data_IF_282330691318
#
_entry.id   IF_282330691318
#
_cell.length_a   1.000
_cell.length_b   1.000
_cell.length_c   1.000
_cell.angle_alpha   90.00
_cell.angle_beta   90.00
_cell.angle_gamma   90.00
#
_symmetry.space_group_name_H-M   'P 1'
#
loop_
_entity.id
_entity.type
_entity.pdbx_description
1 polymer ?
#
# COMPACT_ATOMS: atom_id res chain seq x y z
N UNK A 1 -20.78 8.65 16.41
CA UNK A 1 -19.23 8.92 16.26
C UNK A 1 -19.16 9.31 14.50
N UNK A 2 -19.00 10.11 14.29
CA UNK A 2 -18.53 10.33 12.56
C UNK A 2 -17.48 11.95 12.98
N UNK A 3 -16.42 11.58 13.10
CA UNK A 3 -15.42 12.52 13.09
C UNK A 3 -14.04 12.53 12.80
N UNK A 4 -13.85 13.50 12.59
CA UNK A 4 -12.73 13.91 12.33
C UNK A 4 -11.15 14.29 13.44
N UNK A 5 -10.69 13.64 13.01
CA UNK A 5 -9.72 13.81 14.53
C UNK A 5 -8.33 13.64 14.12
N UNK A 6 -7.51 15.01 14.22
CA UNK A 6 -6.00 14.56 14.41
C UNK A 6 -4.57 14.53 15.03
N UNK A 7 -4.11 13.50 14.47
CA UNK A 7 -3.33 13.22 15.78
C UNK A 7 -1.83 14.19 15.83
N UNK A 8 -1.76 14.66 16.70
CA UNK A 8 -0.37 15.38 16.71
C UNK A 8 0.18 14.31 17.69
N UNK A 9 1.82 14.27 16.88
CA UNK A 9 2.61 13.56 18.02
C UNK A 9 2.11 12.03 17.82
N UNK A 10 1.40 11.06 17.30
CA UNK A 10 1.24 9.84 17.07
C UNK A 10 2.51 9.16 17.35
N UNK A 11 2.58 8.20 18.09
CA UNK A 11 3.61 6.73 18.28
C UNK A 11 4.11 6.34 16.88
N UNK A 12 3.58 6.16 16.01
CA UNK A 12 3.98 5.51 14.59
C UNK A 12 4.18 3.88 14.95
N UNK A 13 3.21 3.43 15.49
CA UNK A 13 3.02 2.32 15.79
C UNK A 13 2.14 1.47 15.15
N UNK A 14 1.10 2.20 14.43
CA UNK A 14 -0.12 2.24 14.04
C UNK A 14 -0.10 2.52 12.45
N UNK A 15 -0.18 2.34 11.31
CA UNK A 15 0.07 2.80 10.37
C UNK A 15 -0.92 2.73 8.93
N UNK A 16 -1.44 3.06 8.17
CA UNK A 16 -1.97 2.49 7.05
C UNK A 16 -1.59 3.23 5.70
N UNK A 17 -1.37 2.75 4.67
CA UNK A 17 -0.60 2.88 3.59
C UNK A 17 -0.97 2.60 2.27
N UNK A 18 -1.07 3.41 1.44
CA UNK A 18 -1.94 2.85 -0.01
C UNK A 18 -1.17 3.62 -1.09
N UNK A 19 -0.89 2.79 -2.06
CA UNK A 19 -0.05 3.64 -3.36
C UNK A 19 -0.81 3.72 -4.49
N UNK A 20 -2.43 2.90 -4.73
CA UNK A 20 -2.81 2.59 -5.86
C UNK A 20 -2.93 1.10 -5.99
N UNK A 21 -1.68 0.54 -5.81
CA UNK A 21 -1.49 -0.48 -6.00
C UNK A 21 -1.64 -1.49 -5.06
N UNK A 22 -1.44 -1.21 -3.85
CA UNK A 22 -1.10 -1.99 -2.58
C UNK A 22 -1.67 -1.05 -1.39
N UNK A 23 -1.85 -1.90 -0.68
CA UNK A 23 -2.81 -1.37 0.72
C UNK A 23 -1.70 -1.98 1.89
N UNK A 24 -1.07 -1.20 2.79
CA UNK A 24 -0.28 -2.45 4.00
C UNK A 24 -1.01 -1.49 4.93
N UNK A 25 -1.30 -2.45 6.26
CA UNK A 25 -1.10 -2.54 7.54
C UNK A 25 0.10 -2.66 8.02
N UNK A 26 0.73 -1.85 8.66
CA UNK A 26 1.63 -1.58 9.59
C UNK A 26 1.35 -1.50 11.14
N UNK A 27 2.05 -2.42 11.68
CA UNK A 27 2.16 -2.38 13.43
C UNK A 27 3.59 -2.58 13.52
N UNK A 28 4.32 -1.37 13.80
CA UNK A 28 5.60 -1.32 14.09
C UNK A 28 6.51 -1.90 12.26
N UNK A 29 6.20 -2.66 11.94
CA UNK A 29 6.19 -3.50 10.89
C UNK A 29 5.20 -3.36 9.80
N UNK A 30 5.15 -3.69 8.45
CA UNK A 30 4.78 -4.26 8.03
C UNK A 30 3.84 -5.50 8.29
N UNK A 31 2.59 -5.85 8.61
CA UNK A 31 1.58 -6.69 8.80
C UNK A 31 0.77 -7.55 8.22
N UNK A 32 0.36 -6.60 7.25
CA UNK A 32 -0.81 -7.31 6.27
C UNK A 32 -0.79 -6.57 4.88
N UNK A 33 -0.69 -7.08 3.79
CA UNK A 33 -0.90 -6.25 2.38
C UNK A 33 -2.46 -6.91 1.79
N UNK A 34 -3.17 -6.15 1.42
CA UNK A 34 -3.61 -6.16 -0.05
C UNK A 34 -2.74 -5.50 -1.20
N UNK A 35 -2.98 -6.20 -2.88
CA UNK A 35 -2.18 -6.17 -3.81
C UNK A 35 -2.93 -6.45 -4.74
N UNK A 36 -2.80 -5.57 -5.93
CA UNK A 36 -3.31 -5.88 -7.24
C UNK A 36 -2.09 -7.33 -7.47
N UNK A 37 -2.49 -8.65 -8.17
CA UNK A 37 -1.59 -9.39 -9.01
C UNK A 37 -2.30 -9.47 -10.24
N UNK A 38 -1.22 -8.99 -11.51
CA UNK A 38 -1.50 -9.15 -12.84
C UNK A 38 -1.01 -10.21 -13.21
N UNK A 39 -2.28 -11.18 -13.33
CA UNK A 39 -2.36 -12.27 -13.78
C UNK A 39 -2.56 -12.26 -15.76
N UNK A 40 -3.22 -11.62 -16.16
CA UNK A 40 -3.61 -11.25 -17.65
C UNK A 40 -3.92 -10.16 -17.84
N UNK A 41 -3.90 -9.42 -19.53
CA UNK A 41 -4.15 -8.14 -19.65
C UNK A 41 -6.15 -7.86 -19.04
N UNK A 42 -6.14 -8.82 -19.07
CA UNK A 42 -8.05 -9.46 -18.69
C UNK A 42 -8.65 -9.65 -17.53
N UNK A 43 -7.82 -10.16 -16.78
CA UNK A 43 -8.04 -10.59 -15.63
C UNK A 43 -6.70 -10.14 -13.99
N UNK A 44 -7.54 -8.97 -13.44
CA UNK A 44 -6.61 -8.67 -12.21
C UNK A 44 -7.47 -9.11 -10.64
N UNK A 45 -6.35 -10.54 -10.32
CA UNK A 45 -6.95 -10.65 -8.97
C UNK A 45 -6.14 -9.86 -8.16
N UNK A 46 -6.52 -10.23 -6.63
CA UNK A 46 -5.66 -9.75 -5.45
C UNK A 46 -5.26 -10.65 -4.72
N UNK A 47 -4.20 -10.38 -4.00
CA UNK A 47 -3.49 -11.11 -3.24
C UNK A 47 -3.44 -10.64 -1.96
N UNK A 48 -3.70 -11.21 -0.72
CA UNK A 48 -3.95 -11.01 0.70
C UNK A 48 -2.40 -11.40 1.11
N UNK A 49 -1.41 -10.58 2.16
CA UNK A 49 -0.77 -11.56 2.72
C UNK A 49 -0.87 -10.60 3.84
N UNK A 50 -0.65 -12.24 4.67
CA UNK A 50 -0.43 -11.63 6.49
C UNK A 50 0.93 -12.28 6.73
N UNK A 51 2.02 -11.91 7.84
CA UNK A 51 2.61 -11.95 8.58
C UNK A 51 2.08 -12.09 10.01
N UNK A 52 2.14 -13.04 10.65
CA UNK A 52 1.56 -13.98 11.63
C UNK A 52 2.41 -13.63 12.98
N UNK A 53 3.66 -13.65 12.21
CA UNK A 53 4.72 -12.81 13.57
C UNK A 53 4.73 -11.40 13.73
N UNK A 54 3.93 -11.17 14.04
CA UNK A 54 3.90 -9.65 14.54
C UNK A 54 3.63 -9.16 16.09
N UNK A 55 3.65 -8.66 16.90
CA UNK A 55 2.81 -8.01 17.97
C UNK A 55 1.55 -7.69 18.09
N UNK A 56 0.90 -8.44 18.28
CA UNK A 56 -0.94 -8.12 18.49
C UNK A 56 -1.73 -6.75 19.64
N UNK A 57 -2.69 -6.24 18.75
CA UNK A 57 -2.96 -5.08 19.66
C UNK A 57 -3.20 -5.14 20.65
N UNK A 58 -3.73 -6.17 21.23
CA UNK A 58 -4.02 -6.40 22.65
C UNK A 58 -2.97 -6.04 23.34
N UNK A 59 -1.30 -6.62 22.97
CA UNK A 59 -0.20 -6.74 23.35
C UNK A 59 0.53 -4.76 23.73
N UNK A 60 -0.06 -4.19 22.55
CA UNK A 60 0.65 -2.64 22.61
C UNK A 60 -0.59 -2.14 23.11
N UNK A 61 -2.03 -2.32 22.94
CA UNK A 61 -3.03 -1.48 23.85
C UNK A 61 -4.08 -2.19 24.36
N UNK A 62 -4.40 -2.14 25.56
CA UNK A 62 -6.05 -2.53 26.05
C UNK A 62 -7.05 -1.79 26.09
N UNK A 63 -8.04 -2.08 25.58
CA UNK A 63 -8.58 -1.49 25.74
C UNK A 63 -10.16 -2.10 27.09
N UNK A 64 -9.65 -2.94 27.94
CA UNK A 64 -9.92 -3.32 28.96
C UNK A 64 -11.31 -3.67 28.25
N UNK A 65 -12.78 -3.98 29.13
CA UNK A 65 -14.07 -4.02 28.68
C UNK A 65 -14.82 -2.80 28.09
N UNK A 66 -14.58 -1.99 27.82
CA UNK A 66 -14.65 -0.59 27.46
C UNK A 66 -15.02 -1.13 26.06
N UNK A 67 -14.99 -1.56 25.01
CA UNK A 67 -15.23 -1.75 24.12
C UNK A 67 -16.56 -2.94 23.96
N UNK A 68 -16.70 -3.62 24.87
CA UNK A 68 -17.83 -4.78 25.11
C UNK A 68 -18.78 -3.34 26.04
N UNK A 69 -18.87 -3.10 27.38
CA UNK A 69 -20.03 -2.70 28.33
C UNK A 69 -19.76 -1.08 28.44
N UNK A 70 -18.73 -0.42 27.76
CA UNK A 70 -18.58 1.02 28.05
C UNK A 70 -19.65 1.90 26.80
N UNK A 71 -20.19 2.66 27.54
CA UNK A 71 -21.05 3.77 26.73
C UNK A 71 -20.44 4.21 25.81
N UNK A 72 -21.01 5.66 25.37
CA UNK A 72 -20.42 6.21 23.95
C UNK A 72 -19.13 7.19 24.14
N UNK A 73 -19.31 7.86 25.31
CA UNK A 73 -18.73 8.67 26.27
C UNK A 73 -17.20 8.54 25.94
N UNK A 74 -17.22 6.61 26.74
CA UNK A 74 -16.20 6.00 27.39
C UNK A 74 -15.60 5.42 26.03
N UNK A 75 -16.16 5.11 25.06
CA UNK A 75 -15.47 4.57 23.91
C UNK A 75 -14.83 5.38 23.36
N UNK A 76 -15.66 6.50 23.23
CA UNK A 76 -15.11 7.72 22.28
C UNK A 76 -13.47 8.10 22.89
N UNK A 77 -13.51 8.40 24.12
CA UNK A 77 -12.64 9.03 24.98
C UNK A 77 -11.26 7.62 24.25
N UNK A 78 -11.74 6.01 24.66
CA UNK A 78 -11.22 5.22 25.01
C UNK A 78 -10.30 5.04 23.23
N UNK A 79 -11.07 5.41 22.24
CA UNK A 79 -10.77 5.57 20.97
C UNK A 79 -9.68 6.50 20.81
N UNK A 80 -9.76 7.70 21.41
CA UNK A 80 -9.20 8.74 20.78
C UNK A 80 -7.25 8.44 21.33
N UNK A 81 -7.65 8.03 22.94
CA UNK A 81 -6.52 7.26 23.47
C UNK A 81 -5.74 6.13 22.83
N UNK A 82 -6.20 5.20 22.11
CA UNK A 82 -5.97 4.53 21.26
C UNK A 82 -5.28 5.09 19.62
N UNK A 83 -5.80 6.05 19.33
CA UNK A 83 -5.53 6.95 18.13
C UNK A 83 -4.04 7.40 18.35
N UNK A 84 -3.40 8.03 19.74
CA UNK A 84 -1.97 8.27 20.20
C UNK A 84 -1.04 7.17 19.42
N UNK A 85 -1.41 5.63 19.15
CA UNK A 85 -0.45 5.03 18.97
C UNK A 85 -0.58 4.90 17.47
N UNK A 86 -1.08 5.59 16.54
CA UNK A 86 -0.86 5.80 15.35
C UNK A 86 -0.08 6.69 14.83
N UNK A 87 0.37 6.40 13.41
CA UNK A 87 0.91 7.96 12.71
C UNK A 87 0.39 9.14 12.88
N UNK A 88 1.04 10.22 12.92
CA UNK A 88 0.46 11.05 12.90
C UNK A 88 -0.24 11.55 11.91
N UNK A 89 -1.41 12.43 12.10
CA UNK A 89 -1.80 12.88 10.99
C UNK A 89 -3.39 13.10 11.03
N UNK A 90 -4.56 12.74 9.99
CA UNK A 90 -5.49 13.20 9.85
C UNK A 90 -6.42 11.76 10.10
N UNK A 91 -7.80 11.37 10.94
CA UNK A 91 -8.47 10.33 10.72
C UNK A 91 -9.90 10.66 11.23
N UNK A 92 -10.65 9.43 10.03
CA UNK A 92 -11.86 9.83 10.13
C UNK A 92 -12.09 8.49 10.54
N UNK A 93 -12.93 8.84 11.71
CA UNK A 93 -13.41 7.81 12.81
C UNK A 93 -15.19 7.96 12.94
N UNK A 94 -15.43 6.73 12.93
CA UNK A 94 -17.04 6.64 12.48
C UNK A 94 -17.70 4.93 13.42
N UNK A 95 -18.47 5.51 14.09
CA UNK A 95 -19.10 3.84 14.67
C UNK A 95 -20.38 3.69 13.51
N UNK A 96 -20.06 2.19 12.96
CA UNK A 96 -21.37 1.97 11.98
C UNK A 96 -21.86 0.74 12.26
N UNK A 97 -23.10 -0.26 11.47
CA UNK A 97 -23.65 -1.15 12.40
C UNK A 97 -23.53 -2.29 10.72
N UNK A 98 -22.42 -2.89 10.71
CA UNK A 98 -22.32 -3.65 9.36
C UNK A 98 -22.94 -5.17 9.56
N UNK A 99 -23.93 -5.38 8.14
CA UNK A 99 -24.52 -6.49 8.13
C UNK A 99 -23.29 -7.77 7.37
N UNK A 100 -22.69 -8.37 8.68
CA UNK A 100 -21.62 -9.40 8.24
C UNK A 100 -21.49 -10.82 6.83
N UNK A 101 -22.84 -10.88 6.47
CA UNK A 101 -23.33 -11.81 5.51
C UNK A 101 -22.90 -11.04 4.32
N UNK A 102 -22.68 -9.81 3.92
CA UNK A 102 -22.72 -8.74 3.08
C UNK A 102 -21.22 -9.38 2.70
N UNK A 103 -20.11 -9.20 3.87
CA UNK A 103 -18.50 -9.16 3.67
C UNK A 103 -18.15 -10.89 3.29
N UNK A 104 -17.05 -10.44 2.41
CA UNK A 104 -16.25 -11.88 2.51
C UNK A 104 -15.14 -11.95 3.49
N UNK A 105 -15.80 -13.10 3.94
CA UNK A 105 -14.34 -13.45 4.99
C UNK A 105 -13.58 -14.81 3.74
N UNK A 106 -12.32 -14.63 3.69
CA UNK A 106 -12.24 -15.54 2.02
C UNK A 106 -11.75 -16.35 2.60
N UNK A 107 -12.23 -17.98 1.92
CA UNK A 107 -11.93 -19.23 1.97
C UNK A 107 -11.14 -19.68 2.51
N UNK A 108 -9.87 -19.08 2.22
CA UNK A 108 -8.60 -19.49 2.41
C UNK A 108 -7.98 -19.33 3.49
N UNK A 109 -8.24 -18.43 4.46
CA UNK A 109 -8.46 -18.41 5.84
C UNK A 109 -7.93 -19.64 6.94
N UNK A 110 -8.75 -19.92 7.06
CA UNK A 110 -8.80 -21.98 7.26
C UNK A 110 -8.59 -22.72 7.15
N UNK A 111 -7.86 -22.69 5.61
CA UNK A 111 -7.03 -24.11 5.17
C UNK A 111 -5.80 -23.96 5.11
N UNK A 112 -4.76 -22.61 5.48
CA UNK A 112 -3.57 -22.07 5.66
C UNK A 112 -3.01 -22.35 7.52
N UNK A 113 -3.14 -23.91 7.57
CA UNK A 113 -2.25 -24.11 8.86
C UNK A 113 -1.28 -24.11 9.30
N UNK A 114 -1.12 -24.01 10.67
CA UNK A 114 0.38 -23.99 10.94
C UNK A 114 1.61 -22.88 10.01
N UNK A 115 1.09 -21.54 9.14
CA UNK A 115 2.34 -20.92 9.14
C UNK A 115 2.25 -19.40 9.51
N UNK A 116 2.98 -18.36 9.75
CA UNK A 116 3.36 -17.49 10.24
C UNK A 116 3.00 -16.56 9.22
N UNK A 117 3.35 -16.90 7.51
CA UNK A 117 2.85 -16.21 6.41
C UNK A 117 1.66 -16.84 5.87
N UNK A 118 0.88 -15.90 5.80
CA UNK A 118 -0.73 -16.52 5.17
C UNK A 118 -0.51 -15.68 3.84
N UNK A 119 -1.10 -16.42 2.55
CA UNK A 119 -1.12 -15.45 1.49
C UNK A 119 -2.29 -16.33 0.83
N UNK A 120 -3.24 -15.82 -0.12
CA UNK A 120 -4.13 -15.91 -1.09
C UNK A 120 -4.83 -15.20 -2.01
N UNK A 121 -5.02 -15.33 -3.13
CA UNK A 121 -5.45 -14.95 -3.96
C UNK A 121 -6.57 -14.98 -4.03
N UNK A 122 -7.96 -13.93 -4.41
CA UNK A 122 -9.30 -13.23 -3.89
C UNK A 122 -9.70 -12.56 -4.87
N UNK A 123 -10.69 -12.70 -5.58
CA UNK A 123 -11.48 -11.49 -6.46
C UNK A 123 -11.77 -10.32 -5.91
N UNK A 124 -11.47 -9.41 -6.30
CA UNK A 124 -11.92 -7.87 -5.86
C UNK A 124 -13.16 -7.56 -6.54
N UNK A 125 -14.35 -7.23 -5.76
CA UNK A 125 -15.33 -7.14 -6.46
C UNK A 125 -15.60 -5.21 -6.37
N UNK A 126 -14.59 -4.83 -7.46
CA UNK A 126 -14.97 -3.45 -7.50
C UNK A 126 -16.62 -2.78 -7.77
N UNK A 127 -17.57 -3.20 -7.42
CA UNK A 127 -18.81 -2.80 -8.07
C UNK A 127 -18.81 -2.25 -6.24
N UNK A 128 -18.87 -0.69 -6.55
CA UNK A 128 -19.10 0.05 -5.02
C UNK A 128 -20.65 -0.17 -4.29
N UNK A 129 -21.98 -0.94 -4.71
CA UNK A 129 -22.51 -1.74 -4.03
C UNK A 129 -22.44 -3.01 -3.07
N UNK A 130 -21.09 -3.69 -3.40
CA UNK A 130 -20.28 -4.94 -2.83
C UNK A 130 -19.53 -4.40 -2.09
N UNK A 131 -20.16 -5.46 -0.46
CA UNK A 131 -18.66 -5.24 0.88
C UNK A 131 -17.18 -5.10 0.42
N UNK A 132 -16.67 -3.84 1.39
CA UNK A 132 -15.51 -4.59 1.93
C UNK A 132 -15.15 -6.11 1.92
N UNK A 133 -13.37 -5.93 1.51
CA UNK A 133 -12.79 -7.26 1.51
C UNK A 133 -12.53 -7.12 2.95
N UNK A 134 -12.73 -7.88 4.42
CA UNK A 134 -12.16 -7.64 5.60
C UNK A 134 -11.04 -8.88 5.92
N UNK A 135 -10.24 -8.22 6.37
CA UNK A 135 -8.53 -9.43 6.15
C UNK A 135 -8.38 -9.22 7.75
N UNK A 136 -8.38 -10.47 8.44
CA UNK A 136 -8.09 -10.48 9.53
C UNK A 136 -6.12 -10.82 9.58
N UNK A 137 -5.91 -9.61 10.71
CA UNK A 137 -4.59 -9.36 10.86
C UNK A 137 -4.44 -10.56 11.91
N UNK A 138 -4.57 -11.34 12.27
CA UNK A 138 -4.35 -12.55 13.60
C UNK A 138 -3.95 -13.80 12.45
N UNK A 139 -2.89 -14.62 12.71
CA UNK A 139 -3.34 -16.71 12.30
C UNK A 139 -4.88 -17.11 12.88
N UNK A 140 -5.29 -17.84 11.59
CA UNK A 140 -6.52 -18.84 12.05
C UNK A 140 -6.20 -19.35 13.41
N UNK A 141 -5.23 -19.90 13.74
CA UNK A 141 -4.92 -20.82 14.69
C UNK A 141 -5.15 -20.21 16.24
N UNK A 142 -5.17 -18.67 16.34
CA UNK A 142 -5.09 -17.99 17.31
C UNK A 142 -6.41 -17.78 17.48
N UNK A 143 -7.42 -17.56 16.77
CA UNK A 143 -8.97 -18.04 17.21
C UNK A 143 -9.15 -19.24 17.44
N UNK A 144 -9.70 -18.30 19.28
CA UNK A 144 -10.31 -19.34 20.32
C UNK A 144 -11.92 -19.30 19.74
N UNK A 145 -12.36 -20.80 20.07
CA UNK A 145 -13.59 -21.54 19.70
C UNK A 145 -14.55 -20.62 21.24
N UNK A 146 -13.49 -20.73 22.66
CA UNK A 146 -14.30 -20.78 23.60
C UNK A 146 -14.57 -18.74 23.87
N UNK A 147 -13.79 -18.00 23.09
CA UNK A 147 -13.72 -16.64 22.80
C UNK A 147 -14.59 -16.20 22.14
N UNK A 148 -15.01 -17.28 20.81
CA UNK A 148 -16.12 -16.66 19.83
C UNK A 148 -17.60 -17.02 20.32
N UNK A 149 -17.73 -18.35 20.97
CA UNK A 149 -18.53 -18.70 21.68
C UNK A 149 -19.27 -17.65 23.12
N UNK A 150 -18.42 -16.77 23.83
CA UNK A 150 -18.60 -15.98 25.08
C UNK A 150 -18.97 -14.84 24.24
N UNK A 151 -18.67 -14.35 23.34
CA UNK A 151 -19.36 -13.34 22.24
C UNK A 151 -20.57 -13.55 21.97
N UNK A 152 -20.84 -14.65 21.35
CA UNK A 152 -22.18 -14.68 21.05
C UNK A 152 -22.83 -15.08 21.58
N UNK A 153 -23.04 -15.73 23.12
CA UNK A 153 -23.65 -15.21 24.02
C UNK A 153 -24.13 -14.23 24.59
N UNK A 154 -23.10 -13.26 24.72
CA UNK A 154 -23.39 -11.65 25.65
C UNK A 154 -24.16 -10.88 24.17
N UNK A 155 -23.80 -11.33 22.57
CA UNK A 155 -24.63 -10.92 21.49
C UNK A 155 -25.80 -11.33 21.24
N UNK A 156 -26.37 -12.42 21.75
CA UNK A 156 -27.57 -13.17 22.13
C UNK A 156 -28.30 -12.50 22.91
N UNK A 157 -27.86 -11.78 24.25
CA UNK A 157 -28.34 -11.23 25.41
C UNK A 157 -28.26 -9.84 25.06
N UNK A 158 -28.33 -9.45 23.74
CA UNK A 158 -29.23 -8.05 23.58
C UNK A 158 -26.93 -6.86 23.80
N UNK A 159 -26.32 -7.42 23.96
CA UNK A 159 -25.08 -6.59 24.40
C UNK A 159 -24.35 -6.46 23.10
N UNK A 160 -23.66 -5.77 22.76
CA UNK A 160 -23.23 -5.03 21.11
C UNK A 160 -21.45 -4.98 21.64
N UNK A 161 -20.64 -5.93 21.71
CA UNK A 161 -19.24 -5.65 21.73
C UNK A 161 -18.66 -4.87 20.33
N UNK A 162 -17.80 -3.88 20.35
CA UNK A 162 -17.56 -3.41 19.60
C UNK A 162 -16.21 -4.07 18.79
N UNK A 163 -15.78 -3.80 16.92
CA UNK A 163 -14.63 -4.45 16.75
C UNK A 163 -13.85 -2.88 16.01
N UNK A 164 -12.52 -3.15 16.17
CA UNK A 164 -12.19 -1.73 15.78
C UNK A 164 -11.28 -2.78 14.06
N UNK A 165 -11.53 -1.74 13.26
CA UNK A 165 -10.80 -1.72 12.14
C UNK A 165 -10.12 -0.16 11.90
N UNK A 166 -9.56 -0.40 10.52
CA UNK A 166 -8.63 0.21 9.34
C UNK A 166 -8.79 0.11 8.11
N UNK A 167 -8.76 0.78 7.18
CA UNK A 167 -8.02 0.12 5.91
C UNK A 167 -8.02 1.60 4.82
N UNK A 168 -8.24 1.16 3.47
CA UNK A 168 -8.37 2.22 2.40
C UNK A 168 -9.33 1.09 1.42
N UNK A 169 -10.39 2.22 0.73
CA UNK A 169 -10.88 1.50 -0.64
C UNK A 169 -11.80 0.53 -0.37
N UNK A 170 -11.48 -0.60 -0.78
CA UNK A 170 -12.31 -1.83 -0.38
C UNK A 170 -11.49 -3.07 0.14
N UNK A 171 -10.66 -2.79 0.98
CA UNK A 171 -9.97 -3.14 2.10
C UNK A 171 -10.08 -2.68 3.50
N UNK A 172 -9.94 -3.83 4.08
CA UNK A 172 -10.36 -3.21 5.84
C UNK A 172 -9.72 -4.40 6.70
N UNK A 173 -8.65 -4.12 7.42
CA UNK A 173 -7.64 -4.42 7.89
C UNK A 173 -9.10 -4.75 9.80
N UNK A 174 -9.02 -5.85 10.23
CA UNK A 174 -8.99 -5.99 11.68
C UNK A 174 -7.77 -5.84 12.63
N UNK A 175 -8.41 -4.85 13.59
CA UNK A 175 -7.65 -4.11 14.67
C UNK A 175 -7.63 -5.02 15.93
N UNK A 176 -8.97 -4.86 16.31
CA UNK A 176 -9.17 -5.58 17.43
C UNK A 176 -10.78 -6.08 17.16
N UNK A 177 -11.01 -7.43 17.92
CA UNK A 177 -12.39 -8.10 17.46
C UNK A 177 -12.38 -9.34 16.62
N UNK A 178 -11.51 -9.69 16.39
CA UNK A 178 -11.39 -10.93 15.61
C UNK A 178 -12.23 -12.12 16.16
N UNK A 179 -12.52 -12.35 17.32
CA UNK A 179 -13.54 -13.02 17.93
C UNK A 179 -14.35 -12.99 17.81
N UNK A 180 -14.91 -11.14 17.92
CA UNK A 180 -16.15 -11.29 17.93
C UNK A 180 -17.24 -11.25 16.71
N UNK A 181 -15.80 -10.79 15.36
CA UNK A 181 -16.58 -10.57 13.90
C UNK A 181 -17.05 -12.06 13.90
N UNK A 182 -16.72 -13.08 13.90
CA UNK A 182 -17.06 -14.65 13.75
C UNK A 182 -18.11 -14.62 14.75
N UNK A 183 -18.25 -14.19 15.96
CA UNK A 183 -19.46 -14.46 17.00
C UNK A 183 -20.86 -13.79 16.48
N UNK A 184 -20.27 -12.06 15.77
CA UNK A 184 -21.30 -11.77 15.06
C UNK A 184 -22.33 -12.49 13.85
N UNK A 185 -21.14 -12.95 12.94
CA UNK A 185 -21.59 -13.99 12.06
C UNK A 185 -22.69 -15.52 12.26
N UNK A 186 -21.94 -15.93 13.34
CA UNK A 186 -23.05 -17.09 13.91
C UNK A 186 -23.90 -16.07 14.24
N UNK A 187 -24.06 -15.33 15.39
CA UNK A 187 -25.31 -14.80 15.46
C UNK A 187 -26.61 -14.16 14.70
N UNK A 188 -25.64 -13.78 13.13
CA UNK A 188 -26.47 -13.28 12.16
C UNK A 188 -27.44 -12.32 12.40
N UNK A 189 -26.39 -11.13 13.44
CA UNK A 189 -26.85 -10.03 13.49
C UNK A 189 -25.67 -8.84 12.90
N UNK A 190 -25.96 -7.60 12.83
CA UNK A 190 -25.29 -6.59 12.24
C UNK A 190 -24.26 -6.31 13.75
N UNK A 191 -22.96 -6.54 13.48
CA UNK A 191 -21.81 -6.04 13.59
C UNK A 191 -21.26 -4.71 14.12
N UNK A 192 -21.29 -4.05 15.09
CA UNK A 192 -20.85 -2.88 15.65
C UNK A 192 -19.69 -2.67 15.07
N UNK A 193 -18.82 -1.37 14.83
CA UNK A 193 -17.75 -1.39 13.96
C UNK A 193 -17.19 -0.05 14.32
N UNK A 194 -16.37 0.42 14.96
CA UNK A 194 -15.58 1.66 15.02
C UNK A 194 -14.50 1.71 13.88
N UNK A 195 -14.55 1.89 12.49
CA UNK A 195 -13.59 2.26 11.56
C UNK A 195 -12.56 3.44 11.85
N UNK A 196 -11.38 3.10 11.48
CA UNK A 196 -10.35 4.35 11.49
C UNK A 196 -10.09 4.24 10.48
N UNK A 197 -9.99 5.42 9.42
CA UNK A 197 -9.75 5.36 8.19
C UNK A 197 -8.41 7.27 8.39
N UNK A 198 -7.04 6.80 7.67
CA UNK A 198 -6.36 7.74 7.09
C UNK A 198 -7.35 8.60 6.34
N UNK A 199 -7.34 9.86 6.79
CA UNK A 199 -7.76 10.83 5.66
C UNK A 199 -6.31 11.20 4.84
N UNK A 200 -6.16 10.89 4.08
CA UNK A 200 -4.85 10.44 3.00
C UNK A 200 -4.06 12.47 2.85
N UNK A 201 -2.72 11.73 2.87
CA UNK A 201 -1.67 12.48 2.63
C UNK A 201 -1.19 11.94 1.58
N UNK A 202 -1.34 12.43 0.46
CA UNK A 202 -0.46 11.95 -1.25
C UNK A 202 0.37 12.02 -1.32
N UNK A 203 1.39 11.97 0.02
CA UNK A 203 2.81 12.56 -0.64
C UNK A 203 3.64 11.57 -0.87
N UNK A 204 4.47 12.06 -1.91
CA UNK A 204 5.52 11.04 -2.47
C UNK A 204 6.52 10.32 -1.17
N UNK A 205 6.95 11.23 -0.19
CA UNK A 205 7.65 10.50 0.84
C UNK A 205 6.87 9.62 1.62
N UNK A 206 5.08 9.26 2.00
CA UNK A 206 4.77 8.53 2.73
C UNK A 206 4.46 6.87 1.55
N UNK A 207 4.75 7.11 -0.15
CA UNK A 207 4.29 6.21 -0.52
C UNK A 207 5.96 5.91 -0.98
N UNK A 208 6.92 6.51 -0.89
CA UNK A 208 8.59 5.78 -0.69
C UNK A 208 8.59 5.03 0.68
N UNK A 209 8.14 5.03 1.51
CA UNK A 209 8.59 4.20 2.93
C UNK A 209 7.43 3.39 2.47
N UNK A 210 5.88 3.23 2.26
CA UNK A 210 5.41 1.92 2.00
C UNK A 210 6.24 1.41 0.73
N UNK A 211 6.52 1.66 0.07
CA UNK A 211 7.78 0.92 -1.24
C UNK A 211 8.79 0.33 -0.53
N UNK A 212 9.24 0.84 0.06
CA UNK A 212 10.81 0.52 0.82
C UNK A 212 10.60 -0.72 1.78
N UNK A 213 9.03 -0.34 2.80
CA UNK A 213 8.46 -1.53 3.22
C UNK A 213 8.25 -2.78 2.33
N UNK A 214 7.40 -2.78 1.37
CA UNK A 214 6.92 -3.55 1.16
C UNK A 214 7.50 -4.52 -0.33
N UNK A 215 8.83 -3.51 -0.34
CA UNK A 215 9.54 -4.39 -1.32
C UNK A 215 10.15 -5.89 -1.25
N UNK A 216 10.20 -6.54 0.01
CA UNK A 216 11.00 -7.49 0.35
C UNK A 216 9.61 -8.62 0.13
N UNK A 217 8.49 -8.14 -0.09
CA UNK A 217 7.29 -9.04 -0.50
C UNK A 217 6.94 -9.62 -1.67
N UNK A 218 7.56 -8.10 -2.72
CA UNK A 218 7.23 -7.74 -4.04
C UNK A 218 8.23 -8.75 -4.87
N UNK A 219 7.61 -9.21 -5.92
CA UNK A 219 8.18 -9.91 -6.86
C UNK A 219 9.19 -9.00 -7.98
N UNK A 220 10.02 -9.44 -8.30
CA UNK A 220 10.95 -8.51 -9.14
C UNK A 220 10.00 -7.92 -10.21
N UNK A 221 8.83 -8.44 -10.88
CA UNK A 221 8.04 -7.78 -11.67
C UNK A 221 7.35 -6.10 -11.18
N UNK A 222 6.91 -6.68 -9.66
CA UNK A 222 6.20 -6.08 -9.04
C UNK A 222 6.98 -4.65 -8.71
N UNK A 223 8.28 -4.69 -8.39
CA UNK A 223 9.37 -3.69 -7.85
C UNK A 223 9.18 -2.70 -9.28
N UNK A 224 9.82 -3.66 -10.26
CA UNK A 224 10.26 -2.87 -11.39
C UNK A 224 8.85 -1.91 -11.81
N UNK A 225 7.64 -2.83 -11.58
CA UNK A 225 6.27 -2.30 -12.12
C UNK A 225 5.99 -0.67 -10.97
N UNK A 226 6.18 -0.59 -9.82
CA UNK A 226 6.30 0.05 -8.89
C UNK A 226 7.01 1.49 -9.52
N UNK A 227 8.59 1.02 -9.52
CA UNK A 227 9.49 2.33 -10.20
C UNK A 227 8.97 2.51 -11.50
N UNK A 228 8.74 2.22 -12.44
CA UNK A 228 7.79 2.45 -14.03
C UNK A 228 6.72 3.31 -13.77
N UNK A 229 5.52 3.40 -12.92
CA UNK A 229 4.92 4.18 -12.78
C UNK A 229 4.80 4.87 -11.69
N UNK A 230 5.74 5.05 -10.54
CA UNK A 230 5.73 6.58 -9.64
C UNK A 230 7.47 6.48 -9.41
N UNK A 231 8.15 7.08 -10.35
CA UNK A 231 9.71 7.02 -10.03
C UNK A 231 9.56 8.20 -9.51
N UNK A 232 10.99 8.68 -8.60
CA UNK A 232 10.97 9.33 -7.45
C UNK A 232 11.84 10.22 -7.16
N UNK A 233 12.46 11.08 -7.25
CA UNK A 233 13.74 12.10 -7.77
C UNK A 233 14.41 12.27 -6.06
N UNK A 234 15.43 11.22 -5.31
CA UNK A 234 16.17 11.33 -4.36
C UNK A 234 17.46 11.88 -4.92
N UNK A 235 18.28 13.02 -3.97
CA UNK A 235 19.26 13.42 -4.65
C UNK A 235 20.39 13.74 -3.01
N UNK A 236 19.48 13.15 -1.91
CA UNK A 236 19.98 13.18 -0.66
C UNK A 236 20.98 11.37 -0.42
N UNK A 237 21.43 12.24 0.52
CA UNK A 237 22.67 10.51 1.33
C UNK A 237 22.01 9.90 2.55
N UNK A 238 20.33 9.94 2.81
CA UNK A 238 19.85 9.11 3.65
C UNK A 238 19.71 7.91 3.04
N UNK A 239 19.26 6.94 4.43
CA UNK A 239 19.28 5.41 3.92
C UNK A 239 18.26 5.21 2.71
N UNK A 240 17.26 5.94 3.39
CA UNK A 240 15.96 5.94 2.51
C UNK A 240 16.10 6.24 1.12
N UNK A 241 16.76 7.04 0.57
CA UNK A 241 17.53 7.49 -1.09
C UNK A 241 18.45 6.55 -1.26
N UNK A 242 19.94 5.99 -0.73
CA UNK A 242 19.93 5.24 -0.77
C UNK A 242 19.58 3.83 -1.44
N UNK A 243 18.81 3.72 -0.36
CA UNK A 243 18.01 2.05 -1.20
C UNK A 243 16.61 2.08 -2.09
N UNK A 244 16.12 3.44 -2.03
CA UNK A 244 15.41 3.26 -3.32
C UNK A 244 16.39 3.72 -4.93
N UNK A 245 17.49 4.84 -4.81
CA UNK A 245 18.74 4.68 -5.88
C UNK A 245 19.03 3.23 -6.20
N UNK A 246 19.27 2.43 -5.27
CA UNK A 246 19.66 0.90 -5.56
C UNK A 246 18.37 0.05 -6.29
N UNK A 247 17.19 0.20 -5.57
CA UNK A 247 16.35 -0.52 -6.82
C UNK A 247 16.21 0.12 -8.18
N UNK A 248 16.11 1.74 -8.32
CA UNK A 248 16.11 2.05 -9.27
C UNK A 248 17.61 1.79 -10.57
N UNK A 249 18.30 1.94 -10.34
CA UNK A 249 19.33 1.10 -10.79
C UNK A 249 19.13 -0.22 -11.09
N UNK A 250 18.71 -1.25 -10.27
CA UNK A 250 18.21 -2.32 -10.95
C UNK A 250 17.46 -2.38 -11.72
N UNK A 251 16.53 -1.78 -11.77
CA UNK A 251 15.46 -1.59 -12.84
C UNK A 251 15.81 -1.35 -13.88
N UNK A 252 16.75 -0.02 -14.23
CA UNK A 252 17.77 0.61 -15.32
C UNK A 252 19.10 -0.49 -15.60
N UNK A 253 19.45 -1.31 -15.12
CA UNK A 253 20.18 -2.11 -15.26
C UNK A 253 19.31 -3.37 -16.27
N UNK A 254 17.95 -3.81 -15.68
CA UNK A 254 16.98 -4.97 -16.08
C UNK A 254 16.14 -4.91 -17.21
N UNK A 255 15.31 -3.77 -17.44
CA UNK A 255 14.67 -3.89 -18.56
C UNK A 255 15.17 -4.01 -19.74
N UNK A 256 14.46 -5.04 -20.53
CA UNK A 256 15.07 -5.35 -21.74
C UNK A 256 15.31 -4.57 -23.28
N UNK A 257 13.94 -3.87 -22.99
CA UNK A 257 13.82 -3.31 -24.63
C UNK A 257 13.26 -2.21 -24.00
N UNK A 258 11.99 -1.83 -23.34
CA UNK A 258 11.22 -0.74 -23.12
C UNK A 258 11.27 -0.10 -21.33
N UNK A 259 12.26 1.30 -21.44
CA UNK A 259 12.34 2.05 -20.07
C UNK A 259 10.88 2.75 -20.14
N UNK A 260 10.39 2.95 -18.87
CA UNK A 260 9.07 3.97 -18.43
C UNK A 260 9.35 5.13 -18.86
N UNK A 261 8.44 5.76 -19.77
CA UNK A 261 8.51 7.10 -20.02
C UNK A 261 8.46 7.73 -18.73
N UNK A 262 7.87 7.47 -17.96
CA UNK A 262 7.80 8.42 -16.61
C UNK A 262 9.28 8.54 -16.00
N UNK A 263 10.00 7.39 -15.70
CA UNK A 263 11.17 6.89 -15.31
C UNK A 263 12.26 7.67 -16.27
N UNK A 264 11.94 8.11 -17.26
CA UNK A 264 13.26 8.55 -18.51
C UNK A 264 12.73 9.92 -18.41
N UNK A 265 11.80 10.58 -18.29
CA UNK A 265 11.56 11.40 -18.51
C UNK A 265 12.01 12.39 -17.27
N UNK A 266 11.87 11.56 -15.69
CA UNK A 266 12.58 11.88 -14.61
C UNK A 266 14.04 12.55 -14.86
N UNK A 267 14.90 11.14 -15.20
CA UNK A 267 16.12 11.61 -15.54
C UNK A 267 16.58 12.92 -15.98
N UNK A 268 15.71 12.98 -17.54
CA UNK A 268 15.81 14.03 -18.27
C UNK A 268 15.59 15.35 -17.81
N UNK A 269 14.49 15.65 -17.23
CA UNK A 269 13.91 16.72 -16.26
C UNK A 269 15.18 17.17 -15.10
N UNK A 270 15.82 16.07 -14.89
CA UNK A 270 16.51 16.07 -13.87
C UNK A 270 18.36 16.93 -14.35
N UNK A 271 18.59 16.24 -15.24
CA UNK A 271 19.82 16.91 -15.89
C UNK A 271 19.45 17.94 -16.15
N UNK A 272 18.34 18.86 -16.60
CA UNK A 272 18.04 20.47 -17.07
C UNK A 272 17.51 21.30 -15.77
N UNK A 273 17.71 20.79 -14.90
CA UNK A 273 17.45 21.15 -13.09
C UNK A 273 18.97 22.29 -13.20
N UNK A 274 18.23 23.69 -12.45
CA UNK A 274 18.91 24.58 -11.88
C UNK A 274 19.99 23.94 -10.91
N UNK A 275 19.60 22.62 -10.66
CA UNK A 275 20.16 22.10 -9.11
C UNK A 275 21.39 21.27 -9.56
N UNK A 276 22.67 21.43 -8.85
CA UNK A 276 23.24 20.63 -9.68
C UNK A 276 23.31 18.85 -9.04
N UNK A 277 22.97 18.86 -7.80
CA UNK A 277 22.54 17.65 -7.05
C UNK A 277 21.47 16.92 -7.79
N UNK A 278 20.50 17.17 -8.53
CA UNK A 278 19.43 16.72 -9.67
C UNK A 278 20.62 16.37 -11.08
N UNK A 279 21.20 17.25 -11.03
CA UNK A 279 21.69 17.41 -12.68
C UNK A 279 22.47 15.85 -12.94
N UNK A 280 23.39 16.18 -11.61
CA UNK A 280 24.71 15.06 -11.34
C UNK A 280 23.82 13.41 -11.33
N UNK A 281 22.64 13.22 -10.51
CA UNK A 281 21.76 12.09 -10.11
C UNK A 281 21.36 11.85 -11.57
N UNK A 282 20.87 12.36 -12.42
CA UNK A 282 20.52 13.30 -13.31
C UNK A 282 21.25 11.84 -14.57
N UNK A 283 22.57 12.50 -14.62
CA UNK A 283 23.63 12.26 -15.18
C UNK A 283 24.55 10.62 -15.14
N UNK A 284 24.10 10.51 -14.03
CA UNK A 284 24.48 8.96 -13.27
C UNK A 284 23.38 7.90 -13.76
N UNK A 285 22.26 8.54 -13.77
CA UNK A 285 21.17 7.58 -14.25
C UNK A 285 21.46 7.36 -15.63
N UNK A 286 21.42 8.25 -16.69
CA UNK A 286 21.73 8.18 -17.54
C UNK A 286 22.76 7.22 -18.14
N UNK A 287 23.95 7.48 -17.63
CA UNK A 287 25.19 6.78 -18.00
C UNK A 287 25.00 5.26 -17.72
N UNK A 288 24.13 4.41 -16.71
CA UNK A 288 23.51 3.27 -16.42
C UNK A 288 23.14 2.83 -17.81
N UNK A 289 22.24 3.76 -18.69
CA UNK A 289 21.46 3.21 -19.65
C UNK A 289 22.17 3.64 -20.57
N UNK A 290 23.20 4.70 -20.53
CA UNK A 290 23.99 4.90 -21.80
C UNK A 290 25.30 3.29 -22.42
N UNK A 291 25.45 2.61 -20.77
CA UNK A 291 26.50 1.29 -21.08
C UNK A 291 25.75 -0.06 -21.47
N UNK A 292 24.46 -0.10 -21.93
CA UNK A 292 23.94 -0.94 -22.02
C UNK A 292 24.40 -1.79 -23.94
N UNK A 293 23.75 -2.76 -23.98
CA UNK A 293 24.72 -3.45 -25.36
C UNK A 293 23.07 -3.67 -26.42
N UNK A 294 23.01 -1.84 -27.07
CA UNK A 294 22.32 -1.60 -28.23
C UNK A 294 22.34 -2.08 -29.34
N UNK A 295 23.26 -3.02 -29.09
CA UNK A 295 23.79 -3.58 -30.60
C UNK A 295 22.42 -5.29 -30.79
N UNK A 296 22.75 -5.87 -29.53
CA UNK A 296 22.10 -7.41 -29.36
C UNK A 296 20.63 -6.84 -28.42
N UNK A 297 20.59 -5.58 -27.82
CA UNK A 297 19.51 -5.68 -26.82
C UNK A 297 19.11 -3.86 -27.28
N UNK A 298 18.84 -3.76 -28.13
CA UNK A 298 17.64 -2.62 -29.04
C UNK A 298 16.89 -1.68 -27.77
N UNK A 299 16.82 -0.49 -27.41
CA UNK A 299 15.71 0.14 -26.66
C UNK A 299 14.91 1.07 -27.59
N UNK A 300 13.56 0.36 -27.06
CA UNK A 300 12.09 1.68 -27.36
C UNK A 300 12.54 2.65 -26.47
N UNK A 301 12.94 4.37 -27.10
CA UNK A 301 12.65 5.46 -26.74
C UNK A 301 11.19 6.04 -27.30
N UNK A 302 10.10 6.00 -26.22
CA UNK A 302 8.59 6.91 -26.45
C UNK A 302 9.45 8.51 -26.88
N UNK A 303 9.36 8.89 -27.94
CA UNK A 303 9.01 10.45 -28.28
C UNK A 303 7.78 10.77 -28.43
N UNK A 304 7.56 11.77 -27.36
CA UNK A 304 6.56 12.93 -27.44
C UNK A 304 6.73 14.03 -28.56
N UNK A 305 5.37 13.91 -29.56
CA UNK A 305 5.63 15.01 -30.46
C UNK A 305 4.88 16.17 -29.73
N UNK A 306 5.23 17.34 -30.95
CA UNK A 306 4.27 18.43 -30.97
C UNK A 306 3.05 18.76 -30.59
N UNK A 307 2.22 17.70 -31.05
CA UNK A 307 1.13 17.50 -30.94
C UNK A 307 0.33 16.81 -29.58
N UNK A 308 1.60 16.04 -28.87
CA UNK A 308 1.28 15.55 -27.56
C UNK A 308 0.80 13.94 -27.97
N UNK A 309 1.37 13.31 -29.16
CA UNK A 309 0.87 12.08 -29.08
C UNK A 309 2.22 11.50 -28.85
N UNK A 310 2.23 10.19 -28.49
CA UNK A 310 3.41 9.18 -28.50
C UNK A 310 3.98 8.50 -29.73
N UNK A 311 5.44 8.91 -29.89
CA UNK A 311 6.18 7.68 -31.30
C UNK A 311 7.13 6.90 -30.26
N UNK A 312 7.14 5.84 -30.69
CA UNK A 312 8.35 5.32 -30.41
C UNK A 312 9.21 5.03 -31.60
N UNK A 313 10.71 4.77 -30.65
CA UNK A 313 11.64 4.48 -31.98
C UNK A 313 12.79 3.65 -31.46
N UNK A 314 13.08 2.81 -32.27
CA UNK A 314 14.03 1.57 -31.72
C UNK A 314 15.18 2.42 -32.30
N UNK A 315 16.42 2.34 -30.93
CA UNK A 315 17.49 2.83 -31.23
C UNK A 315 18.38 1.25 -30.97
N UNK A 316 19.51 1.50 -32.11
CA UNK A 316 20.12 0.22 -32.19
C UNK A 316 21.82 0.28 -31.68
N UNK A 317 22.14 1.27 -31.71
CA UNK A 317 23.46 2.41 -31.27
C UNK A 317 23.71 3.25 -30.32
N UNK A 318 24.56 3.15 -29.38
CA UNK A 318 24.98 4.66 -28.95
C UNK A 318 25.10 5.72 -29.11
N UNK A 319 25.40 5.60 -30.77
CA UNK A 319 25.65 7.08 -31.31
C UNK A 319 24.33 7.81 -31.60
N UNK A 320 22.86 6.77 -32.08
CA UNK A 320 21.79 7.00 -32.14
C UNK A 320 21.28 7.19 -30.68
N UNK A 321 21.54 7.18 -29.20
CA UNK A 321 21.04 7.36 -28.11
C UNK A 321 21.63 8.34 -27.91
N UNK A 322 22.41 8.89 -27.92
CA UNK A 322 23.37 10.00 -27.37
C UNK A 322 22.77 11.09 -28.03
N UNK A 323 22.33 11.16 -29.60
CA UNK A 323 22.05 12.22 -30.49
C UNK A 323 20.52 12.22 -30.10
N UNK A 324 20.04 11.55 -29.56
CA UNK A 324 18.49 11.91 -29.40
C UNK A 324 18.70 12.12 -27.67
N UNK A 325 19.17 12.08 -27.02
CA UNK A 325 19.61 12.70 -25.56
C UNK A 325 19.79 14.36 -25.77
N UNK A 326 21.17 14.16 -26.88
CA UNK A 326 21.44 15.83 -27.27
C UNK A 326 20.09 16.79 -28.19
N UNK A 327 19.07 15.93 -28.85
CA UNK A 327 18.35 16.84 -29.41
C UNK A 327 17.34 16.73 -28.04
N UNK A 328 17.14 15.76 -27.04
CA UNK A 328 15.80 16.15 -26.40
C UNK A 328 16.77 17.55 -25.10
N UNK A 329 17.89 17.12 -24.86
CA UNK A 329 18.29 18.86 -23.94
C UNK A 329 18.47 19.99 -24.74
N UNK A 330 18.77 20.09 -26.16
CA UNK A 330 18.52 21.19 -26.19
C UNK A 330 16.91 21.35 -26.98
N UNK A 331 16.20 20.79 -27.12
CA UNK A 331 14.57 21.17 -27.72
C UNK A 331 13.88 21.43 -25.85
N UNK A 332 14.49 22.90 -25.60
CA UNK A 332 13.76 22.98 -24.23
C UNK A 332 11.95 23.86 -24.30
N UNK A 333 11.70 23.38 -25.61
CA UNK A 333 10.40 23.62 -25.78
C UNK A 333 9.24 22.43 -25.72
N UNK A 334 9.53 21.63 -25.19
CA UNK A 334 8.31 20.37 -25.25
C UNK A 334 7.51 19.87 -23.69
N UNK A 335 8.22 20.77 -22.11
CA UNK A 335 8.06 20.38 -21.32
C UNK A 335 6.85 20.39 -20.55
N UNK A 336 6.26 20.82 -20.90
CA UNK A 336 5.29 21.35 -19.88
C UNK A 336 3.73 21.21 -20.62
N UNK A 337 3.47 19.54 -19.58
CA UNK A 337 2.25 19.49 -20.07
C UNK A 337 2.38 18.78 -18.32
N UNK A 338 1.42 19.77 -17.33
CA UNK A 338 1.32 19.61 -15.78
C UNK A 338 0.43 18.29 -15.73
#
# INVERSE_FOLDING_TARGET
MDEIIIVENGKNIIDVVWDGFITCLKIKKPVAFDKHEYCTEQDSSKQFWLNGDHEKIDDIYNFDEILIYGNEEEIKKEVYSFLNIFLSGRYIVKLESWVLSKFELHRYYDKIQNSNNFSYPYESRMKIEDPYNVMFTIPFYDISHERVKFYKELIEKGIRPKIITTGCLDVVFILDGHHKYLAYMAAQVPAEIISIKKNEDDSDEAMLDLYLDAQFMMSEDEKQYFISEQPLLFTDTSDKALRYNTELDKYLLKFERHISYMVFRLILKSIISDKEEEKNWGLEKLAIIRNKDFENRPIFLNKILSDGSISSGIINSKEEFDTRIDEFLNNKTHFFFN
#
